data_IF_251649959198
#
_entry.id   IF_251649959198
#
_cell.length_a   1.000
_cell.length_b   1.000
_cell.length_c   1.000
_cell.angle_alpha   90.00
_cell.angle_beta   90.00
_cell.angle_gamma   90.00
#
_symmetry.space_group_name_H-M   'P 1'
#
loop_
_entity.id
_entity.type
_entity.pdbx_description
1 polymer ?
#
# COMPACT_ATOMS: atom_id res chain seq x y z
N UNK A 1 -35.75 16.98 34.38
CA UNK A 1 -36.34 15.01 33.77
C UNK A 1 -35.12 14.84 33.42
N UNK A 2 -34.28 14.74 32.80
CA UNK A 2 -33.10 14.11 32.25
C UNK A 2 -32.15 13.63 32.90
N UNK A 3 -31.82 14.30 34.00
CA UNK A 3 -30.52 13.94 34.51
C UNK A 3 -30.36 12.43 36.09
N UNK A 4 -32.16 11.56 35.64
CA UNK A 4 -32.40 10.68 36.26
C UNK A 4 -31.95 9.46 35.36
N UNK A 5 -31.66 9.41 34.01
CA UNK A 5 -31.12 8.28 32.83
C UNK A 5 -30.39 8.25 32.52
N UNK A 6 -29.19 9.36 33.07
CA UNK A 6 -27.59 9.34 32.64
C UNK A 6 -26.57 8.41 33.37
N UNK A 7 -26.85 8.31 34.49
CA UNK A 7 -26.55 7.21 35.43
C UNK A 7 -26.60 5.63 34.26
N UNK A 8 -28.03 4.86 34.40
CA UNK A 8 -28.08 4.08 34.00
C UNK A 8 -27.86 3.69 32.91
N UNK A 9 -27.88 4.89 32.02
CA UNK A 9 -27.59 4.74 30.31
C UNK A 9 -25.73 4.29 30.22
N UNK A 10 -25.01 5.09 31.12
CA UNK A 10 -23.71 5.03 30.75
C UNK A 10 -22.97 3.15 31.24
N UNK A 11 -23.78 2.63 32.18
CA UNK A 11 -23.80 1.24 32.58
C UNK A 11 -23.68 0.71 31.93
N UNK A 12 -25.29 0.65 31.07
CA UNK A 12 -25.50 -0.23 29.73
C UNK A 12 -24.71 0.03 28.19
N UNK A 13 -24.21 1.47 28.21
CA UNK A 13 -23.17 1.40 27.32
C UNK A 13 -21.89 0.85 27.83
N UNK A 14 -21.33 1.06 28.55
CA UNK A 14 -20.11 0.24 29.11
C UNK A 14 -19.81 -1.17 29.10
N UNK A 15 -21.08 -2.01 29.08
CA UNK A 15 -21.19 -3.14 29.59
C UNK A 15 -21.12 -3.70 27.60
N UNK A 16 -21.89 -3.13 27.53
CA UNK A 16 -21.80 -3.17 25.43
C UNK A 16 -20.71 -3.35 25.17
N UNK A 17 -19.62 -2.33 25.41
CA UNK A 17 -18.55 -1.87 24.70
C UNK A 17 -17.61 -3.06 25.16
N UNK A 18 -17.78 -3.48 26.53
CA UNK A 18 -16.90 -4.87 27.01
C UNK A 18 -16.72 -5.71 26.33
N UNK A 19 -17.85 -6.62 26.34
CA UNK A 19 -18.61 -7.31 25.46
C UNK A 19 -18.08 -7.62 23.95
N UNK A 20 -18.30 -6.40 23.54
CA UNK A 20 -17.84 -6.16 21.97
C UNK A 20 -16.25 -6.39 22.06
N UNK A 21 -15.64 -5.90 23.07
CA UNK A 21 -13.56 -5.78 23.28
C UNK A 21 -13.39 -7.38 23.38
N UNK A 22 -14.50 -8.18 23.75
CA UNK A 22 -14.17 -9.68 24.55
C UNK A 22 -14.77 -10.65 23.44
N UNK A 23 -15.60 -10.13 22.59
CA UNK A 23 -15.75 -11.16 21.11
C UNK A 23 -14.68 -10.79 20.49
N UNK A 24 -14.27 -9.51 20.21
CA UNK A 24 -13.37 -9.69 18.62
C UNK A 24 -11.95 -10.21 19.62
N UNK A 25 -11.40 -10.04 20.45
CA UNK A 25 -10.24 -10.57 21.27
C UNK A 25 -9.97 -12.51 20.98
N UNK A 26 -11.32 -12.80 21.38
CA UNK A 26 -11.45 -14.16 21.51
C UNK A 26 -11.37 -14.89 20.12
N UNK A 27 -11.58 -14.06 18.68
CA UNK A 27 -11.84 -14.46 17.21
C UNK A 27 -10.33 -14.27 16.48
N UNK A 28 -9.14 -13.93 17.32
CA UNK A 28 -8.01 -13.53 16.94
C UNK A 28 -6.87 -14.35 16.75
N UNK A 29 -7.37 -16.01 17.35
CA UNK A 29 -6.40 -16.84 17.39
C UNK A 29 -6.35 -17.98 16.64
N UNK A 30 -6.26 -17.72 15.07
CA UNK A 30 -5.57 -18.47 14.32
C UNK A 30 -4.99 -18.30 13.10
N UNK A 31 -3.87 -17.72 12.85
CA UNK A 31 -2.49 -17.71 12.08
C UNK A 31 -1.37 -18.24 12.85
N UNK A 32 -0.84 -18.99 11.69
CA UNK A 32 0.74 -20.41 11.79
C UNK A 32 1.83 -19.24 12.47
N UNK A 33 2.58 -19.59 12.97
CA UNK A 33 4.00 -19.33 13.23
C UNK A 33 4.97 -20.03 12.33
N UNK A 34 5.59 -19.36 11.17
CA UNK A 34 7.14 -19.77 10.95
C UNK A 34 7.91 -20.73 10.74
N UNK A 35 7.97 -21.27 9.52
CA UNK A 35 9.57 -21.72 9.32
C UNK A 35 9.87 -21.12 8.48
N UNK A 36 10.91 -20.26 8.28
CA UNK A 36 12.17 -19.95 7.65
C UNK A 36 13.38 -19.97 7.79
N UNK A 37 14.21 -21.57 7.26
CA UNK A 37 14.99 -22.01 6.79
C UNK A 37 16.12 -21.49 5.81
N UNK A 38 16.85 -20.52 6.51
CA UNK A 38 18.24 -20.27 6.13
C UNK A 38 19.38 -21.59 6.28
N UNK A 39 20.25 -21.76 5.20
CA UNK A 39 21.37 -21.96 5.33
C UNK A 39 22.16 -22.20 4.14
N UNK A 40 23.25 -20.98 3.93
CA UNK A 40 24.64 -21.29 2.99
C UNK A 40 24.64 -21.85 1.95
N UNK A 41 25.11 -20.83 0.78
CA UNK A 41 26.29 -21.56 -0.31
C UNK A 41 27.07 -20.83 0.20
N UNK A 42 28.53 -21.46 0.06
CA UNK A 42 29.86 -20.96 -0.04
C UNK A 42 30.44 -20.98 -1.67
N UNK A 43 31.72 -19.61 -1.47
CA UNK A 43 32.71 -19.34 -1.89
C UNK A 43 33.04 -20.04 -3.35
N UNK A 44 33.03 -19.10 -4.47
CA UNK A 44 34.28 -18.80 -5.40
C UNK A 44 35.02 -17.63 -5.82
N UNK A 45 36.18 -17.61 -4.86
CA UNK A 45 37.04 -16.09 -5.54
C UNK A 45 37.08 -16.40 -7.51
N UNK A 46 37.21 -15.50 -8.15
CA UNK A 46 38.29 -15.16 -9.02
C UNK A 46 38.38 -13.42 -9.32
N UNK A 47 40.08 -13.63 -9.64
CA UNK A 47 40.47 -12.22 -9.68
C UNK A 47 41.00 -12.51 -11.56
N UNK A 48 40.20 -11.07 -12.19
CA UNK A 48 41.18 -10.86 -13.33
C UNK A 48 40.88 -9.22 -13.07
N UNK A 49 42.41 -8.97 -13.50
CA UNK A 49 42.61 -7.21 -13.72
C UNK A 49 42.70 -7.49 -15.44
N UNK A 50 41.86 -6.93 -16.12
CA UNK A 50 42.53 -6.18 -17.27
C UNK A 50 41.99 -4.57 -17.87
N UNK A 51 42.57 -4.33 -18.77
CA UNK A 51 42.95 -2.68 -18.51
C UNK A 51 42.26 -2.02 -19.71
N UNK A 52 42.08 -0.91 -19.97
CA UNK A 52 42.09 0.11 -21.02
C UNK A 52 40.60 -0.46 -21.62
N UNK A 53 39.78 0.53 -22.28
CA UNK A 53 39.97 1.84 -23.40
C UNK A 53 38.91 2.40 -23.10
N UNK A 54 38.76 3.79 -23.35
CA UNK A 54 37.80 4.71 -22.82
C UNK A 54 36.78 4.65 -24.23
N UNK A 55 35.62 3.58 -24.01
CA UNK A 55 34.09 4.26 -25.37
C UNK A 55 33.43 5.45 -25.25
N UNK A 56 33.37 5.77 -26.40
CA UNK A 56 32.22 6.83 -26.19
C UNK A 56 31.04 6.55 -25.72
N UNK A 57 30.73 7.34 -24.41
CA UNK A 57 29.68 6.96 -23.86
C UNK A 57 28.23 7.26 -25.13
N UNK A 58 27.80 6.08 -24.99
CA UNK A 58 26.12 6.09 -25.72
C UNK A 58 25.13 6.87 -24.53
N UNK A 59 24.70 8.33 -25.36
CA UNK A 59 23.76 8.58 -24.87
C UNK A 59 22.76 8.12 -23.88
N UNK A 60 22.20 8.03 -23.09
CA UNK A 60 21.09 6.99 -22.01
C UNK A 60 19.68 7.60 -23.00
N UNK A 61 19.59 6.27 -23.71
CA UNK A 61 17.92 5.97 -23.64
C UNK A 61 17.55 5.71 -22.49
N UNK A 62 16.20 6.86 -22.32
CA UNK A 62 15.39 6.89 -21.22
C UNK A 62 14.65 5.27 -21.05
N UNK A 63 15.18 4.43 -20.53
CA UNK A 63 14.67 3.13 -19.83
C UNK A 63 13.41 4.27 -18.95
N UNK A 64 12.42 3.48 -18.87
CA UNK A 64 11.50 3.89 -17.99
C UNK A 64 11.59 3.65 -16.26
N UNK A 65 12.65 4.14 -16.02
CA UNK A 65 13.33 4.07 -14.89
C UNK A 65 12.52 4.60 -13.84
N UNK A 66 12.15 3.89 -12.84
CA UNK A 66 11.94 4.33 -11.37
C UNK A 66 12.39 6.15 -10.84
N UNK A 67 11.69 6.96 -11.74
CA UNK A 67 11.93 8.49 -11.70
C UNK A 67 11.94 8.48 -9.77
N UNK A 68 12.53 8.68 -9.09
CA UNK A 68 12.56 9.54 -7.55
C UNK A 68 11.27 10.91 -7.46
N UNK A 69 11.24 11.62 -8.28
CA UNK A 69 10.67 12.67 -8.52
C UNK A 69 8.79 12.09 -8.44
N UNK A 70 9.08 11.05 -9.38
CA UNK A 70 7.20 10.34 -9.56
C UNK A 70 7.22 9.84 -8.32
N UNK A 71 8.33 8.65 -7.87
CA UNK A 71 7.76 8.45 -6.06
C UNK A 71 7.67 9.15 -5.33
N UNK A 72 8.30 10.70 -4.83
CA UNK A 72 7.95 11.99 -4.60
C UNK A 72 6.64 13.09 -4.62
N UNK A 73 6.02 12.42 -6.05
CA UNK A 73 4.67 13.39 -6.16
C UNK A 73 3.84 12.53 -6.02
N UNK A 74 4.08 10.49 -5.96
CA UNK A 74 2.86 10.05 -5.26
C UNK A 74 2.93 10.06 -3.99
N UNK A 75 3.83 10.73 -2.57
CA UNK A 75 3.99 10.61 -1.79
C UNK A 75 3.17 11.79 -1.53
N UNK A 76 3.50 12.82 -2.01
CA UNK A 76 2.90 14.12 -1.87
C UNK A 76 1.39 13.83 -2.37
N UNK A 77 0.74 13.40 -3.24
CA UNK A 77 -0.17 12.87 -3.61
C UNK A 77 -1.45 12.20 -2.36
N UNK A 78 -0.50 11.42 -2.28
CA UNK A 78 -1.29 10.27 -0.71
C UNK A 78 -1.29 11.66 0.48
N UNK A 79 -0.61 12.04 1.41
CA UNK A 79 -0.32 13.18 1.80
C UNK A 79 -1.50 13.77 1.96
N UNK A 80 -1.54 14.42 0.90
CA UNK A 80 -3.09 15.79 0.93
C UNK A 80 -4.02 14.88 0.47
N UNK A 81 -4.25 13.43 -0.30
CA UNK A 81 -5.66 12.71 -0.11
C UNK A 81 -6.15 12.16 1.57
N UNK A 82 -4.80 12.32 1.97
CA UNK A 82 -4.91 11.48 3.50
C UNK A 82 -5.16 12.58 4.63
N UNK A 83 -4.75 13.60 4.36
CA UNK A 83 -4.79 15.06 5.19
C UNK A 83 -3.62 14.94 6.50
N UNK A 84 -2.78 14.12 5.62
CA UNK A 84 -1.21 14.03 6.93
C UNK A 84 -0.39 14.82 6.11
N UNK A 85 0.97 14.98 7.22
CA UNK A 85 2.03 15.35 6.36
C UNK A 85 2.70 14.17 5.32
N UNK A 86 3.57 14.48 4.59
CA UNK A 86 4.57 13.31 3.66
C UNK A 86 5.53 12.58 4.75
N UNK A 87 6.06 13.28 5.92
CA UNK A 87 7.34 12.85 6.49
C UNK A 87 6.41 11.99 7.09
N UNK A 88 4.90 12.42 7.63
CA UNK A 88 4.39 11.06 8.72
C UNK A 88 4.00 9.71 7.98
N UNK A 89 4.15 9.78 6.75
CA UNK A 89 4.29 8.37 5.80
C UNK A 89 5.38 8.08 5.58
N UNK A 90 5.12 6.33 5.10
CA UNK A 90 6.34 5.08 4.74
C UNK A 90 5.80 5.27 3.27
N UNK A 91 5.89 5.51 2.48
CA UNK A 91 5.32 4.76 1.29
C UNK A 91 6.14 3.85 0.60
N UNK A 92 5.71 3.04 -0.35
CA UNK A 92 6.72 1.95 -1.05
C UNK A 92 6.06 1.67 -2.34
N UNK A 93 6.36 1.63 -3.16
CA UNK A 93 5.91 2.03 -4.51
C UNK A 93 6.66 0.36 -4.93
N UNK A 94 5.55 -0.40 -5.08
CA UNK A 94 6.27 -2.18 -5.71
C UNK A 94 5.95 -1.68 -6.65
N UNK A 95 5.02 -1.72 -7.91
CA UNK A 95 5.28 -1.54 -9.08
C UNK A 95 5.03 -0.32 -9.81
N UNK A 96 5.72 -0.16 -10.90
CA UNK A 96 5.44 1.11 -11.70
C UNK A 96 5.48 0.72 -13.51
N UNK A 97 4.28 1.50 -13.95
CA UNK A 97 4.92 1.55 -15.53
C UNK A 97 4.95 3.26 -16.14
N UNK A 98 4.72 3.86 -17.18
CA UNK A 98 4.08 5.06 -17.76
C UNK A 98 3.14 5.74 -17.35
N UNK A 99 1.92 5.56 -16.90
CA UNK A 99 0.71 5.72 -16.28
C UNK A 99 0.33 5.24 -15.11
N UNK A 100 1.10 4.10 -14.75
CA UNK A 100 0.11 3.57 -13.20
C UNK A 100 1.47 3.39 -12.39
N UNK A 101 0.68 3.48 -11.01
CA UNK A 101 1.82 3.18 -9.85
C UNK A 101 0.82 1.98 -8.87
N UNK A 102 1.54 1.30 -7.85
CA UNK A 102 0.88 0.28 -6.99
C UNK A 102 2.01 0.01 -6.21
N UNK A 103 1.45 0.60 -4.81
CA UNK A 103 2.35 0.58 -3.36
C UNK A 103 1.83 0.38 -2.73
N UNK A 104 2.75 0.08 -1.00
CA UNK A 104 1.90 0.38 0.24
C UNK A 104 2.30 1.64 0.73
N UNK A 105 1.40 1.99 1.46
CA UNK A 105 1.63 3.12 2.23
C UNK A 105 1.24 2.72 3.89
N UNK A 106 1.72 3.47 4.84
CA UNK A 106 1.61 3.07 6.31
C UNK A 106 2.04 4.44 7.07
N UNK A 107 1.29 5.01 8.06
CA UNK A 107 1.73 6.40 8.97
C UNK A 107 2.40 5.87 9.83
N UNK A 108 3.89 6.63 10.14
CA UNK A 108 5.08 5.91 10.31
C UNK A 108 4.93 5.69 11.73
N UNK A 109 3.45 6.87 12.79
CA UNK A 109 3.50 6.75 14.04
C UNK A 109 2.19 5.77 14.02
N UNK A 110 1.81 5.53 13.58
CA UNK A 110 0.62 4.48 13.47
C UNK A 110 0.89 3.47 13.93
N UNK A 111 0.61 2.27 14.95
CA UNK A 111 0.85 0.89 15.38
C UNK A 111 -0.40 -0.07 14.52
N UNK A 112 -1.45 0.76 14.08
CA UNK A 112 -2.37 0.33 12.63
C UNK A 112 -1.81 -0.41 11.72
N UNK A 113 -2.34 -1.63 10.78
CA UNK A 113 -1.56 -1.45 9.50
C UNK A 113 -1.55 -0.91 8.74
N UNK A 114 -0.94 -0.63 7.66
CA UNK A 114 -0.78 -0.21 6.46
C UNK A 114 -2.13 -0.59 5.72
N UNK A 115 -1.74 0.10 4.58
CA UNK A 115 -2.74 -0.46 3.32
C UNK A 115 -1.98 -0.06 1.94
N UNK A 116 -2.42 -0.39 0.75
CA UNK A 116 -1.89 -0.20 -0.57
C UNK A 116 -2.24 0.79 -1.49
N UNK A 117 -2.49 1.17 -2.31
CA UNK A 117 -2.61 2.28 -2.92
C UNK A 117 -2.39 2.09 -4.47
N UNK A 118 -3.00 2.47 -5.18
CA UNK A 118 -2.99 2.73 -6.93
C UNK A 118 -2.74 4.37 -7.38
N UNK A 119 -2.32 4.91 -8.25
CA UNK A 119 -2.01 5.98 -8.23
C UNK A 119 -1.71 6.20 -10.52
N UNK A 120 -2.41 6.87 -10.50
CA UNK A 120 -2.43 7.10 -12.02
C UNK A 120 -1.69 8.70 -12.47
N UNK A 121 -0.73 8.38 -13.69
CA UNK A 121 -0.22 9.95 -14.08
C UNK A 121 -1.39 10.33 -14.95
N UNK A 122 -1.26 11.50 -14.36
CA UNK A 122 -2.41 12.57 -15.61
C UNK A 122 -1.44 13.89 -15.92
N UNK A 123 -1.94 14.83 -17.20
CA UNK A 123 -1.02 15.87 -17.13
C UNK A 123 -0.94 16.69 -15.97
N UNK A 124 -1.95 16.36 -14.89
CA UNK A 124 -1.52 17.55 -13.81
C UNK A 124 -1.07 16.90 -12.80
N UNK A 125 -0.01 15.52 -13.13
CA UNK A 125 0.44 14.66 -12.09
C UNK A 125 0.44 13.58 -11.64
N UNK A 126 0.44 13.13 -10.38
CA UNK A 126 -0.17 11.79 -9.79
C UNK A 126 -1.42 12.11 -9.63
N UNK A 127 -2.69 11.53 -9.45
CA UNK A 127 -3.86 11.46 -8.45
C UNK A 127 -3.79 9.75 -8.34
N UNK A 128 -4.25 9.57 -6.98
CA UNK A 128 -4.21 8.08 -6.25
C UNK A 128 -6.23 7.97 -6.34
N UNK A 129 -5.75 6.90 -7.02
CA UNK A 129 -7.20 6.03 -6.87
C UNK A 129 -7.78 5.24 -6.27
N UNK A 130 -7.38 4.52 -5.96
CA UNK A 130 -7.59 3.86 -4.38
C UNK A 130 -6.42 4.12 -3.25
N UNK A 131 -6.81 4.05 -1.99
CA UNK A 131 -5.92 3.84 -0.90
C UNK A 131 -6.80 2.82 0.20
N UNK A 132 -6.24 1.90 0.84
CA UNK A 132 -6.66 1.02 1.54
C UNK A 132 -6.72 -0.60 1.59
N UNK A 133 -6.72 -0.63 2.80
CA UNK A 133 -6.71 -2.90 2.50
C UNK A 133 -8.03 -3.27 1.85
N UNK A 134 -8.52 -3.18 1.65
CA UNK A 134 -9.60 -3.88 0.76
C UNK A 134 -9.39 -3.91 -0.57
N UNK A 135 -10.11 -4.97 -1.00
CA UNK A 135 -10.10 -5.05 -2.50
C UNK A 135 -10.90 -3.90 -3.68
N UNK A 136 -10.52 -2.64 -4.46
CA UNK A 136 -10.86 -2.12 -5.06
C UNK A 136 -12.11 -2.33 -6.02
N UNK A 137 -13.50 -1.12 -5.95
CA UNK A 137 -14.27 -1.84 -7.01
C UNK A 137 -13.84 -1.56 -8.28
N UNK A 138 -14.57 -2.12 -9.15
CA UNK A 138 -14.27 -2.63 -10.80
C UNK A 138 -14.57 -0.66 -11.20
N UNK A 139 -15.94 -0.12 -10.58
CA UNK A 139 -15.93 1.00 -11.23
C UNK A 139 -15.27 2.36 -10.53
N UNK A 140 -14.37 1.94 -9.93
CA UNK A 140 -13.25 2.91 -8.91
C UNK A 140 -12.15 2.79 -9.76
N UNK A 141 -11.61 1.43 -10.57
CA UNK A 141 -10.55 1.03 -11.60
C UNK A 141 -10.74 1.20 -12.82
N UNK A 142 -12.06 1.04 -13.35
CA UNK A 142 -12.60 1.09 -14.79
C UNK A 142 -12.01 2.22 -15.62
N UNK A 143 -12.11 2.98 -15.36
CA UNK A 143 -11.94 4.73 -15.93
C UNK A 143 -10.43 5.16 -16.51
N UNK A 144 -9.13 4.36 -15.95
CA UNK A 144 -7.66 4.47 -15.34
C UNK A 144 -7.47 3.18 -15.89
N UNK A 145 -7.64 1.77 -16.36
CA UNK A 145 -6.95 1.10 -17.13
C UNK A 145 -5.92 0.77 -16.63
N UNK A 146 -5.95 0.35 -15.05
CA UNK A 146 -4.91 -0.53 -14.53
C UNK A 146 -4.66 -1.91 -15.25
N UNK A 147 -3.50 -2.28 -15.68
CA UNK A 147 -3.05 -3.64 -15.81
C UNK A 147 -3.33 -4.77 -15.08
N UNK A 148 -3.82 -5.84 -15.26
CA UNK A 148 -4.39 -7.02 -14.78
C UNK A 148 -2.87 -7.48 -13.81
N UNK A 149 -1.90 -7.17 -14.17
CA UNK A 149 -0.69 -7.44 -13.43
C UNK A 149 -0.48 -6.47 -12.12
N UNK A 150 -1.50 -5.56 -12.16
CA UNK A 150 -1.18 -4.73 -10.52
C UNK A 150 -2.57 -4.91 -10.39
N UNK A 151 -3.98 -4.79 -10.85
CA UNK A 151 -4.88 -5.11 -10.18
C UNK A 151 -5.61 -6.29 -10.79
N UNK A 152 -5.52 -7.86 -10.47
CA UNK A 152 -6.41 -8.57 -11.32
C UNK A 152 -7.37 -8.91 -10.67
N UNK A 153 -8.00 -8.43 -9.92
CA UNK A 153 -9.02 -8.55 -9.16
C UNK A 153 -9.94 -7.19 -8.60
N UNK A 154 -11.42 -7.30 -8.92
CA UNK A 154 -12.04 -6.22 -8.27
C UNK A 154 -13.10 -6.39 -7.49
N UNK A 155 -13.87 -5.83 -6.82
CA UNK A 155 -15.38 -5.52 -6.27
C UNK A 155 -16.63 -5.43 -7.37
N UNK A 156 -17.47 -6.36 -7.62
CA UNK A 156 -18.71 -5.75 -8.44
C UNK A 156 -19.50 -5.04 -8.22
N UNK A 157 -20.58 -4.60 -8.59
CA UNK A 157 -21.41 -3.85 -7.90
C UNK A 157 -22.60 -4.74 -6.97
N UNK A 158 -22.69 -5.88 -6.35
CA UNK A 158 -22.92 -6.75 -5.64
C UNK A 158 -22.04 -7.10 -5.01
N UNK A 159 -20.93 -6.85 -4.74
CA UNK A 159 -19.85 -6.70 -3.87
C UNK A 159 -19.04 -8.22 -3.80
N UNK A 160 -19.10 -9.04 -4.98
CA UNK A 160 -18.75 -10.46 -5.04
C UNK A 160 -17.10 -9.62 -5.95
N UNK A 161 -15.84 -10.87 -5.63
CA UNK A 161 -14.82 -10.60 -5.95
C UNK A 161 -14.85 -11.27 -7.37
N UNK A 162 -14.20 -9.92 -8.62
CA UNK A 162 -14.48 -10.96 -10.25
C UNK A 162 -12.74 -10.35 -10.41
N UNK A 163 -12.38 -11.71 -11.24
CA UNK A 163 -10.94 -11.26 -12.25
C UNK A 163 -11.26 -10.81 -12.92
N UNK A 164 -9.95 -10.15 -13.52
CA UNK A 164 -10.01 -9.17 -14.79
C UNK A 164 -9.08 -9.64 -15.98
#
# INVERSE_FOLDING_TARGET
>A
MIDKYKIPLAIILGAVIIGLFVYFAAKTQKVNQITSTATTSPVATTVVVEQSIASPTPSPTPTPQFSEDDAKAIAAALAAKLGVSETNLDVQVTKKDAKHAKGNVKEKTSEVGGGYFLAVKTESGWVIVYDGQATPTCTQIAPYDFPTDMVPECLDANGNLVTR
#
